data_IF_836917846291
#
_entry.id   IF_836917846291
#
_cell.length_a   1.000
_cell.length_b   1.000
_cell.length_c   1.000
_cell.angle_alpha   90.00
_cell.angle_beta   90.00
_cell.angle_gamma   90.00
#
_symmetry.space_group_name_H-M   'P 1'
#
loop_
_entity.id
_entity.type
_entity.pdbx_description
1 polymer ?
#
# COMPACT_ATOMS: atom_id res chain seq x y z
N UNK A 1 -16.74 13.87 -14.67
CA UNK A 1 -16.57 12.68 -15.96
C UNK A 1 -14.81 12.33 -15.26
N UNK A 2 -14.72 10.77 -15.02
CA UNK A 2 -15.67 9.73 -14.75
C UNK A 2 -14.88 9.47 -13.48
N UNK A 3 -15.79 8.32 -12.58
CA UNK A 3 -15.64 7.42 -11.56
C UNK A 3 -14.46 6.38 -12.15
N UNK A 4 -13.74 6.47 -10.37
CA UNK A 4 -13.09 5.88 -10.23
C UNK A 4 -13.36 4.34 -9.84
N UNK A 5 -14.30 3.40 -10.26
CA UNK A 5 -14.86 2.38 -9.67
C UNK A 5 -13.59 0.81 -9.49
N UNK A 6 -13.52 1.24 -8.20
CA UNK A 6 -12.11 -0.44 -8.00
C UNK A 6 -13.24 -1.20 -7.04
N UNK A 7 -13.50 -2.28 -7.28
CA UNK A 7 -14.25 -3.29 -6.48
C UNK A 7 -13.93 -3.29 -5.54
N UNK A 8 -14.57 -4.38 -4.28
CA UNK A 8 -14.38 -4.24 -2.94
C UNK A 8 -13.76 -5.66 -2.47
N UNK A 9 -11.94 -5.37 -2.09
CA UNK A 9 -11.83 -5.89 -1.40
C UNK A 9 -11.06 -5.60 -0.52
N UNK A 10 -11.96 -6.35 0.55
CA UNK A 10 -12.02 -5.64 2.35
C UNK A 10 -11.75 -4.50 2.47
N UNK A 11 -12.31 -3.82 2.79
CA UNK A 11 -11.98 -2.20 2.36
C UNK A 11 -12.14 -1.37 3.95
N UNK A 12 -12.47 -2.42 4.88
CA UNK A 12 -12.09 -1.48 6.17
C UNK A 12 -12.08 -2.60 6.77
N UNK A 13 -11.31 -2.84 8.19
CA UNK A 13 -10.98 -3.35 9.29
C UNK A 13 -11.31 -2.50 10.55
N UNK A 14 -12.43 -2.49 11.52
CA UNK A 14 -12.82 -1.95 12.88
C UNK A 14 -12.52 -2.91 13.56
N UNK A 15 -11.38 -2.57 14.46
CA UNK A 15 -11.06 -3.08 15.71
C UNK A 15 -11.84 -2.83 17.17
N UNK A 16 -11.55 -3.75 17.88
CA UNK A 16 -11.85 -3.65 19.63
C UNK A 16 -12.20 -2.25 20.11
N UNK A 17 -11.59 -1.23 19.56
CA UNK A 17 -11.89 0.25 19.54
C UNK A 17 -12.96 1.22 18.68
N UNK A 18 -13.49 0.78 17.97
CA UNK A 18 -13.55 0.98 16.99
C UNK A 18 -12.92 2.28 15.93
N UNK A 19 -12.14 1.05 15.73
CA UNK A 19 -11.38 2.22 15.27
C UNK A 19 -11.31 1.66 13.44
N UNK A 20 -11.51 2.42 12.55
CA UNK A 20 -11.83 1.60 10.93
C UNK A 20 -10.62 2.19 10.49
N UNK A 21 -10.17 0.65 9.55
CA UNK A 21 -8.62 0.98 9.00
C UNK A 21 -9.21 0.97 7.56
N UNK A 22 -8.75 0.79 6.36
CA UNK A 22 -9.09 1.04 5.37
C UNK A 22 -7.72 -0.03 4.26
N UNK A 23 -7.96 -0.44 3.54
CA UNK A 23 -7.31 -1.09 2.88
C UNK A 23 -7.52 -1.10 1.17
N UNK A 24 -6.91 -0.57 0.31
CA UNK A 24 -7.05 -0.52 -0.59
C UNK A 24 -5.68 -1.16 -2.18
N UNK A 25 -6.73 -2.14 -2.82
CA UNK A 25 -5.95 -3.23 -3.54
C UNK A 25 -5.73 -3.11 -5.29
N UNK A 26 -4.70 -3.21 -5.54
CA UNK A 26 -5.02 -3.70 -7.56
C UNK A 26 -5.56 -4.75 -7.77
N UNK A 27 -5.28 -4.67 -9.09
CA UNK A 27 -6.27 -5.70 -9.59
C UNK A 27 -5.46 -7.13 -9.98
N UNK A 28 -4.39 -7.22 -9.27
CA UNK A 28 -3.81 -8.15 -8.74
C UNK A 28 -3.77 -8.49 -7.41
N UNK A 29 -4.73 -7.78 -6.36
CA UNK A 29 -5.12 -8.03 -5.39
C UNK A 29 -3.53 -8.06 -4.41
N UNK A 30 -3.20 -7.36 -4.59
CA UNK A 30 -2.11 -6.27 -4.11
C UNK A 30 -2.17 -5.16 -3.48
N UNK A 31 -1.66 -5.13 -2.22
CA UNK A 31 -2.34 -4.01 -1.27
C UNK A 31 -1.36 -2.73 -1.67
N UNK A 32 -2.01 -2.00 -1.80
CA UNK A 32 -1.71 -0.55 -3.22
C UNK A 32 -1.49 0.99 -1.69
N UNK A 33 -2.37 0.53 -0.71
CA UNK A 33 -2.77 2.16 0.29
C UNK A 33 -3.47 1.34 1.43
N UNK A 34 -2.75 1.87 2.21
CA UNK A 34 -3.83 1.92 3.85
C UNK A 34 -3.73 3.04 4.53
N UNK A 35 -4.98 3.19 4.93
CA UNK A 35 -5.93 3.97 5.42
C UNK A 35 -6.22 4.16 6.85
N UNK A 36 -5.24 4.42 8.02
CA UNK A 36 -5.89 3.91 9.28
C UNK A 36 -7.01 5.09 9.74
N UNK A 37 -6.93 4.45 10.79
CA UNK A 37 -8.82 5.23 11.27
C UNK A 37 -7.86 6.86 12.14
N UNK A 38 -7.21 7.42 12.17
CA UNK A 38 -6.52 8.64 11.98
C UNK A 38 -6.93 9.51 10.83
N UNK A 39 -7.11 8.67 9.38
CA UNK A 39 -6.94 9.24 8.01
C UNK A 39 -5.30 9.09 7.42
N UNK A 40 -4.71 8.44 8.20
CA UNK A 40 -3.10 8.81 7.57
C UNK A 40 -2.92 7.26 6.53
N UNK A 41 -2.47 8.15 5.88
CA UNK A 41 -2.52 7.11 4.24
C UNK A 41 -0.97 6.83 4.12
N UNK A 42 -0.86 5.33 3.84
CA UNK A 42 -0.12 4.80 3.73
C UNK A 42 0.46 3.94 2.41
N UNK A 43 0.87 4.24 1.28
CA UNK A 43 1.18 3.51 -0.27
C UNK A 43 2.31 3.24 -0.29
N UNK A 44 2.24 1.78 -0.99
CA UNK A 44 2.49 0.64 -0.94
C UNK A 44 2.87 0.80 -2.50
N UNK A 45 4.14 0.66 -3.33
CA UNK A 45 4.33 0.49 -4.78
C UNK A 45 5.46 -0.87 -5.08
N UNK A 46 4.70 -1.48 -6.30
CA UNK A 46 5.12 -2.57 -6.33
C UNK A 46 5.79 -2.85 -8.14
N UNK A 47 7.11 -3.71 -8.19
CA UNK A 47 7.50 -3.53 -9.89
C UNK A 47 6.94 -4.39 -10.47
N UNK A 48 7.19 -4.89 -11.71
CA UNK A 48 6.46 -5.64 -12.26
C UNK A 48 6.22 -6.60 -12.47
N UNK A 49 7.29 -7.55 -10.84
CA UNK A 49 7.22 -8.87 -10.53
C UNK A 49 6.70 -9.16 -9.24
N UNK A 50 6.20 -8.31 -8.95
CA UNK A 50 4.83 -7.85 -7.38
C UNK A 50 6.24 -7.81 -6.42
N UNK A 51 6.54 -7.09 -6.34
CA UNK A 51 8.06 -7.20 -5.38
C UNK A 51 7.67 -5.96 -4.52
N UNK A 52 7.75 -5.31 -3.37
CA UNK A 52 7.75 -4.19 -3.03
C UNK A 52 8.59 -3.09 -2.97
N UNK A 53 8.46 -2.33 -3.90
CA UNK A 53 9.61 -1.23 -3.73
C UNK A 53 10.16 0.13 -3.78
N UNK A 54 8.60 0.48 -3.18
CA UNK A 54 8.45 1.73 -2.01
C UNK A 54 7.22 1.53 -1.27
N UNK A 55 7.65 2.32 -0.40
CA UNK A 55 6.73 2.23 0.59
C UNK A 55 6.39 3.83 1.29
N UNK A 56 5.05 4.80 0.57
CA UNK A 56 4.96 6.57 1.22
C UNK A 56 4.47 6.57 2.38
N UNK A 57 5.16 6.91 3.90
CA UNK A 57 4.15 7.53 4.79
C UNK A 57 3.14 8.59 4.99
N UNK A 58 2.89 8.21 5.56
CA UNK A 58 1.81 9.40 6.12
C UNK A 58 2.28 10.83 5.72
N UNK A 59 3.26 11.02 6.35
CA UNK A 59 4.14 12.26 6.44
C UNK A 59 4.68 12.22 5.28
N UNK A 60 4.74 11.78 3.58
CA UNK A 60 5.22 11.64 3.15
C UNK A 60 6.28 11.43 2.36
N UNK A 61 7.04 11.25 3.40
CA UNK A 61 8.85 10.29 3.60
C UNK A 61 8.39 8.92 2.61
N UNK A 62 9.08 8.80 1.53
CA UNK A 62 9.18 7.50 0.97
C UNK A 62 10.32 6.69 1.03
N UNK A 63 10.14 5.49 1.11
CA UNK A 63 11.28 4.68 1.52
C UNK A 63 11.24 3.84 0.39
N UNK A 64 12.59 4.00 -0.26
CA UNK A 64 12.49 2.90 -1.76
C UNK A 64 13.40 1.32 -1.24
N UNK A 65 12.81 0.23 -1.79
CA UNK A 65 13.83 -0.72 -1.97
C UNK A 65 14.45 -1.00 -2.68
N UNK A 66 15.15 -1.38 -3.33
CA UNK A 66 15.91 -1.83 -4.56
C UNK A 66 17.02 -3.49 -4.28
N UNK A 67 16.19 -3.84 -5.29
CA UNK A 67 16.44 -5.48 -5.23
C UNK A 67 17.42 -6.17 -6.56
N UNK A 68 17.92 -6.71 -6.38
CA UNK A 68 18.99 -7.47 -6.99
C UNK A 68 18.14 -8.49 -8.37
N UNK A 69 18.83 -8.94 -9.52
CA UNK A 69 18.22 -10.11 -9.96
C UNK A 69 17.85 -11.31 -9.51
N UNK A 70 18.38 -11.79 -8.73
CA UNK A 70 18.43 -12.57 -7.62
C UNK A 70 16.98 -12.71 -6.64
N UNK A 71 16.52 -11.14 -6.82
CA UNK A 71 15.50 -10.78 -5.85
C UNK A 71 16.40 -10.93 -4.54
N UNK A 72 17.26 -10.44 -4.00
CA UNK A 72 17.60 -9.95 -2.71
C UNK A 72 17.66 -8.53 -2.78
N UNK A 73 18.08 -8.08 -1.42
CA UNK A 73 17.56 -5.99 -0.61
C UNK A 73 18.99 -6.20 -1.40
N UNK A 74 18.96 -5.44 -1.84
CA UNK A 74 20.11 -4.58 -2.56
C UNK A 74 20.45 -3.32 -1.83
N UNK A 75 18.97 -2.54 -1.76
CA UNK A 75 19.59 -1.17 -0.50
C UNK A 75 18.16 -0.52 0.07
N UNK A 76 17.63 0.23 0.97
CA UNK A 76 17.08 0.40 1.84
C UNK A 76 17.53 2.09 1.77
N UNK A 77 16.57 3.04 1.28
CA UNK A 77 16.78 4.39 1.56
C UNK A 77 15.54 5.11 1.87
#
# INVERSE_FOLDING_TARGET
MYEVWCPPLLICQINALNQETRYEYDAEKRLICVIDAKGRLTQLGYDAKGRLVSITNPLGQTHTLEYDAADNLLKRC
#
